data_IF_028674878109
#
_entry.id   IF_028674878109
#
_cell.length_a   1.000
_cell.length_b   1.000
_cell.length_c   1.000
_cell.angle_alpha   90.00
_cell.angle_beta   90.00
_cell.angle_gamma   90.00
#
_symmetry.space_group_name_H-M   'P 1'
#
loop_
_entity.id
_entity.type
_entity.pdbx_description
1 polymer ?
#
# COMPACT_ATOMS: atom_id res chain seq x y z
N UNK A 1 73.52 3.12 1.08
CA UNK A 1 72.23 1.97 1.09
C UNK A 1 72.33 1.06 0.02
N UNK A 2 72.25 0.18 0.45
CA UNK A 2 72.25 -1.08 -0.96
C UNK A 2 71.22 -1.48 -1.81
N UNK A 3 71.91 -1.06 -3.29
CA UNK A 3 71.42 -1.25 -4.39
C UNK A 3 69.71 -2.14 -4.47
N UNK A 4 69.96 -3.22 -4.22
CA UNK A 4 68.83 -4.14 -3.64
C UNK A 4 68.03 -3.85 -2.17
N UNK A 5 68.07 -2.70 -1.65
CA UNK A 5 67.25 -2.26 -0.79
C UNK A 5 66.41 -1.18 -1.70
N UNK A 6 67.06 -0.41 -2.38
CA UNK A 6 66.68 0.65 -3.26
C UNK A 6 65.43 -0.08 -4.27
N UNK A 7 65.98 -1.09 -5.20
CA UNK A 7 64.92 -2.23 -5.78
C UNK A 7 63.68 -2.27 -5.09
N UNK A 8 64.09 -2.94 -3.99
CA UNK A 8 62.86 -3.34 -3.08
C UNK A 8 61.87 -1.59 -2.77
N UNK A 9 62.46 -1.00 -2.34
CA UNK A 9 61.86 0.15 -2.15
C UNK A 9 60.77 0.61 -3.20
N UNK A 10 61.35 0.75 -4.49
CA UNK A 10 60.20 0.97 -5.29
C UNK A 10 59.72 0.07 -5.88
N UNK A 11 60.04 -1.29 -5.86
CA UNK A 11 58.91 -2.47 -6.35
C UNK A 11 57.79 -2.49 -5.41
N UNK A 12 58.16 -1.58 -3.88
CA UNK A 12 57.09 -1.74 -3.56
C UNK A 12 55.87 -0.96 -3.28
N UNK A 13 56.69 0.78 -3.74
CA UNK A 13 56.09 1.92 -3.71
C UNK A 13 55.19 1.93 -5.38
N UNK A 14 55.91 0.77 -6.36
CA UNK A 14 55.35 0.80 -7.78
C UNK A 14 53.59 -0.72 -7.28
N UNK A 15 54.21 -1.55 -6.48
CA UNK A 15 53.42 -2.54 -6.59
C UNK A 15 52.27 -2.12 -5.79
N UNK A 16 52.36 -1.10 -4.48
CA UNK A 16 50.79 -0.30 -3.92
C UNK A 16 50.12 0.45 -4.94
N UNK A 17 50.71 0.53 -5.58
CA UNK A 17 49.59 2.19 -6.32
C UNK A 17 49.08 1.27 -7.86
N UNK A 18 49.36 -0.16 -8.12
CA UNK A 18 48.27 -0.99 -9.09
C UNK A 18 47.14 -2.04 -8.63
N UNK A 19 47.02 -1.71 -7.31
CA UNK A 19 46.47 -2.68 -6.23
C UNK A 19 45.04 -1.93 -6.13
N UNK A 20 45.24 -0.37 -6.46
CA UNK A 20 43.92 0.32 -6.20
C UNK A 20 42.84 -0.08 -7.25
N UNK A 21 42.59 -1.58 -7.62
CA UNK A 21 41.67 -1.72 -8.15
C UNK A 21 39.95 -1.97 -7.50
N UNK A 22 39.33 -0.95 -7.40
CA UNK A 22 38.02 -0.80 -6.79
C UNK A 22 37.54 -2.30 -7.07
N UNK A 23 37.11 -2.54 -5.85
CA UNK A 23 36.30 -4.06 -6.25
C UNK A 23 34.84 -3.75 -6.49
N UNK A 24 35.01 -3.78 -7.45
CA UNK A 24 33.07 -3.51 -8.10
C UNK A 24 32.54 -5.54 -7.42
N UNK A 25 31.78 -4.93 -6.41
CA UNK A 25 30.88 -5.94 -5.77
C UNK A 25 30.43 -7.00 -7.56
N UNK A 26 30.68 -8.41 -7.31
CA UNK A 26 30.46 -9.41 -8.69
C UNK A 26 29.11 -8.99 -8.86
N UNK A 27 29.01 -8.57 -10.04
CA UNK A 27 27.29 -8.15 -10.16
C UNK A 27 26.95 -6.91 -10.58
N UNK A 28 27.92 -5.77 -10.90
CA UNK A 28 27.87 -4.32 -11.12
C UNK A 28 27.56 -4.67 -12.78
N UNK A 29 26.47 -3.94 -13.51
CA UNK A 29 26.47 -3.90 -15.06
C UNK A 29 26.60 -2.39 -15.30
N UNK A 30 27.33 -1.62 -16.14
CA UNK A 30 27.78 -0.18 -16.51
C UNK A 30 26.39 -0.18 -17.39
N UNK A 31 25.60 0.55 -17.16
CA UNK A 31 24.83 1.38 -18.19
C UNK A 31 25.19 2.58 -18.36
N UNK A 32 24.59 3.28 -19.83
CA UNK A 32 24.47 4.49 -20.21
C UNK A 32 23.28 5.51 -19.75
N UNK A 33 23.29 6.59 -19.18
CA UNK A 33 22.13 7.32 -18.52
C UNK A 33 22.28 9.17 -18.88
N UNK A 34 21.47 9.55 -19.42
CA UNK A 34 21.13 10.94 -19.88
C UNK A 34 21.12 11.72 -18.96
N UNK A 35 21.64 13.02 -18.42
CA UNK A 35 21.21 13.75 -17.17
C UNK A 35 20.56 14.89 -17.86
N UNK A 36 19.84 14.65 -18.31
CA UNK A 36 19.08 15.76 -18.82
C UNK A 36 17.27 15.89 -17.91
N UNK A 37 16.99 15.78 -17.44
CA UNK A 37 15.98 16.52 -16.21
C UNK A 37 16.25 17.66 -15.87
N UNK A 38 15.18 18.44 -16.37
CA UNK A 38 15.36 20.06 -15.73
C UNK A 38 14.98 20.31 -14.51
N UNK A 39 13.35 19.64 -13.89
CA UNK A 39 12.60 19.93 -12.95
C UNK A 39 12.12 18.74 -12.98
N UNK A 40 11.26 18.67 -11.63
CA UNK A 40 10.52 17.83 -10.80
C UNK A 40 9.36 18.74 -10.70
N UNK A 41 7.96 18.48 -10.85
CA UNK A 41 6.93 19.53 -9.81
C UNK A 41 6.39 18.60 -9.41
N UNK A 42 6.09 18.48 -8.12
CA UNK A 42 4.81 17.45 -7.18
C UNK A 42 4.05 18.58 -7.09
N UNK A 43 2.52 18.19 -7.17
CA UNK A 43 1.60 19.35 -7.00
C UNK A 43 1.71 21.05 -7.66
N UNK A 44 2.70 20.96 -8.83
CA UNK A 44 3.19 22.44 -9.61
C UNK A 44 4.17 22.87 -8.93
N UNK A 45 4.37 22.42 -7.62
CA UNK A 45 6.01 22.96 -6.93
C UNK A 45 7.10 22.64 -7.27
N UNK A 46 7.71 22.95 -7.90
CA UNK A 46 9.37 22.60 -8.23
C UNK A 46 9.74 22.26 -7.47
N UNK A 47 10.73 21.01 -7.29
CA UNK A 47 11.09 20.02 -6.52
C UNK A 47 12.44 18.96 -7.25
N UNK A 48 13.50 19.50 -7.14
CA UNK A 48 14.88 18.87 -7.38
C UNK A 48 15.58 18.33 -6.04
N UNK A 49 15.89 17.49 -6.37
CA UNK A 49 17.33 16.84 -4.92
C UNK A 49 18.67 17.40 -5.10
N UNK A 50 19.34 17.88 -3.95
CA UNK A 50 20.49 18.67 -4.56
C UNK A 50 21.45 17.38 -4.30
N UNK A 51 22.79 17.87 -5.04
CA UNK A 51 23.74 17.10 -5.09
C UNK A 51 24.16 15.84 -6.08
N UNK A 52 24.61 15.00 -5.47
CA UNK A 52 24.67 13.94 -6.69
C UNK A 52 23.63 12.99 -6.77
N UNK A 53 22.71 13.07 -6.37
CA UNK A 53 21.43 12.22 -6.50
C UNK A 53 20.59 12.64 -7.71
N UNK A 54 21.11 13.25 -8.99
CA UNK A 54 20.05 13.94 -9.93
C UNK A 54 19.05 12.63 -10.62
N UNK A 55 18.02 12.95 -10.64
CA UNK A 55 17.43 12.18 -12.04
C UNK A 55 18.08 12.11 -13.32
N UNK A 56 18.01 11.57 -14.23
CA UNK A 56 18.24 10.67 -14.90
C UNK A 56 17.44 9.82 -15.99
N UNK A 57 17.91 9.67 -17.62
CA UNK A 57 16.98 9.23 -18.24
C UNK A 57 17.68 7.46 -18.74
N UNK A 58 17.06 6.80 -18.65
CA UNK A 58 17.67 5.35 -19.59
C UNK A 58 17.06 4.53 -20.09
N UNK A 59 17.24 4.08 -21.03
CA UNK A 59 15.97 3.36 -22.02
C UNK A 59 14.28 4.10 -22.70
N UNK A 60 14.61 5.58 -22.37
CA UNK A 60 13.15 6.58 -22.30
C UNK A 60 12.57 6.44 -21.75
N UNK A 61 13.15 5.90 -20.18
CA UNK A 61 11.84 5.66 -18.90
C UNK A 61 12.98 6.87 -18.16
N UNK A 62 11.90 7.67 -17.15
CA UNK A 62 13.26 8.75 -15.83
C UNK A 62 12.79 8.16 -14.84
N UNK A 63 14.19 8.11 -14.24
CA UNK A 63 14.53 7.40 -13.28
C UNK A 63 14.69 9.05 -11.90
N UNK A 64 14.63 7.94 -10.51
CA UNK A 64 14.58 9.52 -9.43
C UNK A 64 14.51 8.49 -8.63
N UNK A 65 15.79 9.41 -7.64
CA UNK A 65 15.98 8.34 -6.41
C UNK A 65 14.51 8.66 -5.61
N UNK A 66 14.50 7.53 -5.03
CA UNK A 66 12.81 7.23 -4.25
C UNK A 66 12.76 8.02 -2.84
N UNK A 67 13.92 7.83 -2.22
CA UNK A 67 13.81 8.74 -1.03
C UNK A 67 13.65 9.69 -1.32
N UNK A 68 14.13 10.72 -2.37
CA UNK A 68 13.53 11.83 -2.84
C UNK A 68 12.26 11.93 -3.24
N UNK A 69 11.89 11.43 -3.82
CA UNK A 69 9.94 11.24 -4.37
C UNK A 69 9.46 10.72 -3.56
N UNK A 70 9.26 9.55 -2.42
CA UNK A 70 9.09 9.91 -1.35
C UNK A 70 8.85 10.66 -0.28
N UNK A 71 9.83 11.20 0.04
CA UNK A 71 9.96 12.46 1.06
C UNK A 71 8.98 13.83 0.18
N UNK A 72 9.40 13.87 -0.94
CA UNK A 72 8.22 15.18 -1.53
C UNK A 72 7.33 14.86 -1.74
N UNK A 73 6.56 13.55 -2.06
CA UNK A 73 5.42 12.91 -1.72
C UNK A 73 4.68 13.08 -0.21
N UNK A 74 5.30 13.23 0.69
CA UNK A 74 5.14 12.72 2.12
C UNK A 74 4.97 11.39 2.54
N UNK A 75 5.65 10.41 1.92
CA UNK A 75 5.68 8.97 2.20
C UNK A 75 6.69 8.63 2.71
N UNK A 76 7.24 7.94 4.14
CA UNK A 76 8.27 7.19 4.81
C UNK A 76 8.40 6.12 3.42
N UNK A 77 10.24 6.37 3.50
CA UNK A 77 11.02 4.63 2.83
C UNK A 77 11.68 4.07 3.43
N UNK A 78 11.79 2.82 3.28
CA UNK A 78 12.51 2.03 4.30
C UNK A 78 13.51 0.91 3.43
N UNK A 79 14.62 0.55 3.52
CA UNK A 79 15.30 -0.26 2.91
C UNK A 79 15.15 -1.44 4.61
N UNK A 80 14.63 -2.91 4.16
CA UNK A 80 14.55 -4.08 4.22
C UNK A 80 15.79 -4.74 4.27
N UNK A 81 16.92 -4.96 4.54
CA UNK A 81 18.17 -5.74 4.47
C UNK A 81 18.02 -7.16 4.33
N UNK A 82 17.05 -7.82 4.81
CA UNK A 82 16.69 -8.92 5.32
C UNK A 82 16.05 -9.47 3.86
N UNK A 83 15.46 -9.39 3.77
CA UNK A 83 14.07 -9.26 2.60
C UNK A 83 14.49 -8.53 0.79
N UNK A 84 15.59 -7.61 1.14
CA UNK A 84 15.63 -7.38 0.22
C UNK A 84 14.71 -6.03 -0.49
N UNK A 85 14.39 -5.87 0.14
CA UNK A 85 12.84 -4.85 -0.05
C UNK A 85 12.51 -3.70 0.17
N UNK A 86 12.27 -2.85 -0.75
CA UNK A 86 12.08 -1.24 -0.28
C UNK A 86 10.76 -1.03 0.20
N UNK A 87 10.44 -0.69 1.48
CA UNK A 87 9.33 -0.10 1.56
C UNK A 87 8.58 1.10 1.48
N UNK A 88 7.86 1.39 0.80
CA UNK A 88 6.84 3.27 1.09
C UNK A 88 5.79 2.72 1.65
N UNK A 89 5.27 3.76 1.96
CA UNK A 89 4.34 4.10 3.23
C UNK A 89 4.50 4.11 4.91
N UNK A 90 4.02 3.88 5.45
CA UNK A 90 3.99 3.86 7.28
C UNK A 90 4.93 3.37 7.40
N UNK A 91 5.46 3.65 8.51
CA UNK A 91 6.68 2.62 8.94
C UNK A 91 6.36 2.09 9.22
N UNK A 92 6.67 0.57 8.85
CA UNK A 92 5.90 -0.61 10.07
C UNK A 92 7.20 -1.37 10.65
N UNK A 93 7.69 -0.68 11.82
CA UNK A 93 7.90 -0.39 13.10
C UNK A 93 6.81 -1.27 14.19
N UNK A 94 5.23 -1.10 13.67
CA UNK A 94 4.35 -1.49 14.06
C UNK A 94 4.01 -2.82 13.43
N UNK A 95 3.44 -3.47 14.49
CA UNK A 95 2.71 -4.98 14.23
C UNK A 95 1.85 -5.14 13.40
N UNK A 96 1.06 -5.23 12.14
CA UNK A 96 0.09 -5.15 11.78
C UNK A 96 -0.26 -6.92 11.72
N UNK A 97 -1.81 -6.41 11.69
CA UNK A 97 -2.52 -7.95 11.04
C UNK A 97 -3.91 -7.89 10.43
N UNK A 98 -3.55 -8.34 9.29
CA UNK A 98 -4.75 -8.68 8.21
C UNK A 98 -5.50 -9.50 8.28
N UNK A 99 -6.85 -8.77 8.10
CA UNK A 99 -8.06 -9.43 7.77
C UNK A 99 -7.82 -10.77 6.46
N UNK A 100 -9.07 -11.83 7.02
CA UNK A 100 -8.46 -13.04 6.59
C UNK A 100 -7.43 -14.12 6.60
N UNK A 101 -6.44 -13.39 7.25
CA UNK A 101 -4.73 -14.03 7.42
C UNK A 101 -4.84 -14.24 8.85
N UNK A 102 -4.89 -12.86 10.09
CA UNK A 102 -4.32 -12.87 11.16
C UNK A 102 -5.47 -12.75 11.93
N UNK A 103 -6.41 -12.30 11.56
CA UNK A 103 -7.45 -11.85 12.31
C UNK A 103 -8.98 -12.34 11.50
N UNK A 104 -10.16 -12.50 11.86
CA UNK A 104 -11.39 -13.28 10.94
C UNK A 104 -12.45 -12.93 11.63
N UNK A 105 -13.31 -12.39 11.23
CA UNK A 105 -14.81 -11.65 11.78
C UNK A 105 -15.44 -13.19 12.32
N UNK A 106 -15.56 -12.37 13.74
CA UNK A 106 -16.36 -14.12 14.70
C UNK A 106 -17.66 -14.22 14.32
N UNK A 107 -18.25 -13.06 13.73
CA UNK A 107 -19.95 -13.23 13.12
C UNK A 107 -20.29 -12.65 11.77
N UNK A 108 -20.32 -13.62 10.98
CA UNK A 108 -21.53 -12.42 9.53
C UNK A 108 -22.59 -13.11 9.67
N UNK A 109 -23.32 -11.53 9.35
CA UNK A 109 -24.95 -11.96 9.17
C UNK A 109 -25.36 -10.86 7.71
N UNK A 110 -26.09 -11.86 6.93
CA UNK A 110 -27.06 -10.85 5.96
C UNK A 110 -28.30 -10.62 5.86
N UNK A 111 -29.05 -9.47 5.63
CA UNK A 111 -30.33 -9.61 5.63
C UNK A 111 -31.27 -10.69 4.46
N UNK A 112 -30.23 -10.75 3.67
CA UNK A 112 -30.85 -11.85 2.49
C UNK A 112 -30.30 -13.33 2.14
N UNK A 113 -30.38 -13.94 1.75
CA UNK A 113 -29.76 -15.12 1.29
C UNK A 113 -29.00 -14.84 -0.30
N UNK A 114 -29.10 -14.14 -1.19
CA UNK A 114 -28.70 -13.69 -2.21
C UNK A 114 -27.33 -13.01 -2.60
N UNK A 115 -27.28 -12.66 -1.17
CA UNK A 115 -25.78 -11.56 -0.61
C UNK A 115 -24.72 -12.16 -0.46
N UNK A 116 -23.85 -11.56 -1.06
CA UNK A 116 -21.91 -12.51 -0.96
C UNK A 116 -21.39 -11.60 -0.16
N UNK A 117 -20.64 -12.37 0.64
CA UNK A 117 -19.58 -11.66 1.19
C UNK A 117 -18.28 -12.62 1.26
N UNK A 118 -17.07 -11.83 1.14
CA UNK A 118 -15.84 -12.71 1.46
C UNK A 118 -14.89 -11.46 2.02
N UNK A 119 -13.87 -12.53 2.74
CA UNK A 119 -12.79 -11.93 3.20
C UNK A 119 -11.60 -12.32 2.74
N UNK A 120 -10.85 -12.01 1.99
CA UNK A 120 -9.85 -12.46 1.76
C UNK A 120 -8.21 -11.59 1.30
N UNK A 121 -6.86 -13.00 1.60
CA UNK A 121 -5.83 -12.23 1.78
C UNK A 121 -4.88 -12.82 0.56
N UNK A 122 -3.96 -12.23 0.22
CA UNK A 122 -3.18 -12.94 -1.32
C UNK A 122 -3.97 -13.91 -1.89
N UNK A 123 -4.93 -13.59 -2.57
CA UNK A 123 -5.89 -14.35 -3.38
C UNK A 123 -6.08 -14.21 -4.51
N UNK A 124 -6.90 -14.07 -5.11
CA UNK A 124 -7.34 -13.79 -7.09
C UNK A 124 -7.55 -12.28 -6.71
N UNK A 125 -6.81 -11.75 -7.44
CA UNK A 125 -7.07 -10.09 -7.38
C UNK A 125 -8.39 -9.65 -7.81
N UNK A 126 -9.02 -8.64 -6.72
CA UNK A 126 -10.22 -8.21 -7.95
C UNK A 126 -9.75 -6.74 -8.29
N UNK A 127 -10.98 -5.72 -8.58
CA UNK A 127 -10.68 -4.39 -9.10
C UNK A 127 -11.64 -3.63 -8.55
N UNK A 128 -11.20 -2.63 -7.40
CA UNK A 128 -12.20 -1.39 -7.42
C UNK A 128 -12.48 -0.68 -9.15
N UNK A 129 -13.54 0.67 -8.91
CA UNK A 129 -14.03 1.03 -9.88
C UNK A 129 -13.26 2.37 -10.65
N UNK A 130 -11.91 2.23 -9.82
CA UNK A 130 -10.83 3.35 -10.35
C UNK A 130 -9.61 2.30 -11.56
N UNK A 131 -10.50 0.66 -11.31
CA UNK A 131 -9.02 -0.43 -11.80
C UNK A 131 -7.94 -0.57 -11.06
N UNK A 132 -7.53 -0.34 -9.97
CA UNK A 132 -6.92 -0.73 -9.36
C UNK A 132 -7.22 -2.12 -8.83
N UNK A 133 -5.63 -3.17 -8.81
CA UNK A 133 -6.13 -4.51 -8.38
C UNK A 133 -5.43 -4.68 -6.83
N UNK A 134 -6.19 -5.49 -6.22
CA UNK A 134 -6.05 -5.79 -4.88
C UNK A 134 -6.47 -7.00 -4.80
N UNK A 135 -5.10 -8.08 -3.96
CA UNK A 135 -5.29 -8.92 -3.67
C UNK A 135 -5.84 -9.30 -2.16
N UNK A 136 -5.69 -8.50 -1.67
CA UNK A 136 -6.57 -8.35 -0.06
C UNK A 136 -8.11 -7.57 0.24
N UNK A 137 -8.62 -8.33 0.32
CA UNK A 137 -10.07 -7.58 0.38
C UNK A 137 -11.22 -8.10 1.49
N UNK A 138 -12.12 -7.39 2.04
CA UNK A 138 -13.71 -7.47 1.83
C UNK A 138 -14.27 -7.60 0.89
N UNK A 139 -15.29 -8.27 0.13
CA UNK A 139 -16.00 -7.70 -0.68
C UNK A 139 -17.69 -8.04 -0.03
N UNK A 140 -18.84 -7.09 -0.59
CA UNK A 140 -20.10 -7.02 -0.17
C UNK A 140 -20.97 -7.00 -1.51
N UNK A 141 -21.64 -8.26 -1.69
CA UNK A 141 -21.94 -7.77 -2.90
C UNK A 141 -23.85 -7.92 -2.60
N UNK A 142 -24.94 -7.23 -3.47
CA UNK A 142 -25.95 -7.21 -2.90
C UNK A 142 -27.10 -7.64 -4.26
N UNK A 143 -28.11 -8.44 -4.12
CA UNK A 143 -29.02 -8.82 -4.81
C UNK A 143 -29.78 -7.40 -5.06
N UNK A 144 -30.50 -7.48 -6.06
CA UNK A 144 -31.20 -5.93 -6.95
C UNK A 144 -32.41 -6.20 -6.12
N UNK A 145 -33.35 -5.16 -5.85
CA UNK A 145 -34.68 -5.34 -5.33
C UNK A 145 -34.74 -5.50 -4.08
N UNK A 146 -34.14 -5.37 -3.27
CA UNK A 146 -34.48 -5.51 -1.67
C UNK A 146 -33.74 -4.84 -1.00
N UNK A 147 -34.19 -4.14 0.04
CA UNK A 147 -32.97 -3.36 1.36
C UNK A 147 -32.08 -5.10 1.88
N UNK A 148 -31.20 -4.34 1.63
CA UNK A 148 -29.97 -5.44 1.93
C UNK A 148 -28.91 -4.92 2.95
N UNK A 149 -28.82 -5.70 3.54
CA UNK A 149 -27.66 -5.49 4.18
C UNK A 149 -26.37 -6.67 4.49
N UNK A 150 -25.36 -6.88 4.88
CA UNK A 150 -24.37 -7.72 5.39
C UNK A 150 -23.35 -6.79 6.45
N UNK A 151 -23.16 -7.44 7.85
CA UNK A 151 -22.12 -7.08 8.56
C UNK A 151 -21.59 -8.37 9.25
N UNK A 152 -19.44 -7.43 9.50
CA UNK A 152 -19.38 -8.57 10.28
C UNK A 152 -18.44 -8.33 11.26
N UNK A 153 -18.99 -8.61 12.57
CA UNK A 153 -18.27 -8.35 14.09
C UNK A 153 -17.06 -8.84 13.42
N UNK A 154 -15.54 -8.32 14.53
CA UNK A 154 -14.63 -8.87 14.59
C UNK A 154 -14.12 -8.68 16.71
N UNK A 155 -13.54 -9.33 16.96
CA UNK A 155 -13.34 -9.26 18.66
C UNK A 155 -11.45 -8.73 18.28
N UNK A 156 -11.79 -7.16 19.08
CA UNK A 156 -10.27 -6.87 18.94
C UNK A 156 -9.57 -6.83 20.22
N UNK A 157 -10.23 -6.90 21.31
CA UNK A 157 -9.50 -7.35 23.35
C UNK A 157 -8.68 -6.25 23.30
N UNK A 158 -9.04 -4.89 22.62
CA UNK A 158 -8.08 -3.89 23.05
C UNK A 158 -6.70 -3.95 22.51
N UNK A 159 -6.39 -4.97 21.25
CA UNK A 159 -4.92 -5.40 20.95
C UNK A 159 -4.53 -3.93 19.85
N UNK A 160 -5.17 -3.17 19.06
CA UNK A 160 -5.41 -2.84 18.17
C UNK A 160 -4.87 -1.17 18.82
N UNK A 161 -4.63 -0.49 17.55
CA UNK A 161 -4.86 0.99 17.88
C UNK A 161 -5.36 1.73 16.78
N UNK A 162 -5.43 1.09 15.92
CA UNK A 162 -5.91 1.69 14.17
C UNK A 162 -6.18 0.85 13.41
N UNK A 163 -7.56 0.94 12.47
CA UNK A 163 -7.59 0.16 10.94
C UNK A 163 -7.41 1.00 9.80
N UNK A 164 -6.62 0.90 9.05
CA UNK A 164 -6.55 1.58 7.78
C UNK A 164 -6.89 1.10 6.72
N UNK A 165 -7.69 0.97 5.16
CA UNK A 165 -8.52 0.33 4.47
C UNK A 165 -8.78 1.50 3.43
N UNK A 166 -8.11 1.20 2.10
CA UNK A 166 -9.48 1.92 0.59
C UNK A 166 -10.52 1.48 0.93
N UNK A 167 -11.70 2.17 0.98
CA UNK A 167 -12.70 1.75 0.38
C UNK A 167 -13.65 2.34 -0.90
N UNK A 168 -14.06 1.49 -1.86
CA UNK A 168 -14.90 1.57 -3.14
C UNK A 168 -15.60 0.48 -3.46
N UNK A 169 -16.30 1.14 -4.66
CA UNK A 169 -17.80 -0.26 -5.57
C UNK A 169 -16.32 -0.99 -6.01
N UNK A 170 -16.71 -2.16 -6.08
CA UNK A 170 -16.29 -2.73 -7.34
C UNK A 170 -16.13 -2.91 -8.56
N UNK A 171 -15.53 -3.25 -9.25
CA UNK A 171 -15.25 -3.04 -10.52
C UNK A 171 -16.27 -3.06 -11.43
N UNK A 172 -16.88 -4.03 -11.36
CA UNK A 172 -18.26 -5.04 -11.89
C UNK A 172 -19.21 -4.00 -11.63
N UNK A 173 -19.48 -3.55 -10.42
CA UNK A 173 -21.12 -2.69 -9.91
C UNK A 173 -20.57 -0.81 -10.63
N UNK A 174 -19.57 -0.56 -10.70
CA UNK A 174 -19.16 0.81 -11.08
C UNK A 174 -20.10 1.87 -11.09
N UNK A 175 -20.80 0.89 -12.41
CA UNK A 175 -22.27 1.74 -12.89
C UNK A 175 -23.55 1.41 -12.15
N UNK A 176 -23.50 0.75 -11.31
CA UNK A 176 -24.76 0.74 -10.44
C UNK A 176 -25.20 1.75 -10.18
N UNK A 177 -27.00 2.26 -10.52
CA UNK A 177 -27.63 3.25 -10.21
C UNK A 177 -28.36 2.52 -8.22
N UNK A 178 -27.62 1.49 -8.11
CA UNK A 178 -28.01 1.22 -6.75
C UNK A 178 -26.90 1.69 -5.56
N UNK A 179 -26.51 2.56 -4.80
CA UNK A 179 -26.37 3.47 -4.03
C UNK A 179 -25.56 2.17 -2.57
N UNK A 180 -24.67 1.92 -2.23
CA UNK A 180 -23.91 1.42 -1.16
C UNK A 180 -23.33 2.12 -0.18
N UNK A 181 -23.71 1.84 0.95
CA UNK A 181 -23.62 2.93 2.47
C UNK A 181 -22.79 1.78 3.20
N UNK A 182 -21.69 1.76 3.18
CA UNK A 182 -20.65 1.16 4.74
C UNK A 182 -20.95 2.33 5.59
N UNK A 183 -20.85 1.43 7.15
CA UNK A 183 -21.15 2.05 8.42
C UNK A 183 -20.63 0.68 9.11
N UNK A 184 -19.31 1.37 9.92
CA UNK A 184 -18.32 1.38 10.69
C UNK A 184 -18.40 1.49 12.19
N UNK A 185 -19.38 0.59 13.13
CA UNK A 185 -19.33 0.88 14.64
C UNK A 185 -18.37 0.11 15.76
N UNK A 186 -17.41 0.52 16.38
CA UNK A 186 -16.79 0.54 17.23
C UNK A 186 -16.90 0.77 18.85
N UNK A 187 -17.18 -0.09 19.48
CA UNK A 187 -18.07 -0.92 20.43
C UNK A 187 -19.02 -0.53 20.68
N UNK A 188 -19.65 -0.54 19.72
CA UNK A 188 -21.44 -0.47 19.23
C UNK A 188 -21.44 0.95 19.02
N UNK A 189 -20.24 2.40 18.76
CA UNK A 189 -20.44 3.83 18.65
C UNK A 189 -20.41 3.75 17.03
N UNK A 190 -21.21 4.46 16.41
CA UNK A 190 -20.82 4.66 14.67
C UNK A 190 -19.68 5.36 14.88
N UNK A 191 -18.19 4.52 14.43
CA UNK A 191 -17.07 5.90 13.83
C UNK A 191 -16.98 6.52 13.13
N UNK A 192 -17.71 5.43 11.80
CA UNK A 192 -17.76 6.05 10.47
C UNK A 192 -18.83 5.81 9.68
N UNK A 193 -19.50 6.50 8.90
CA UNK A 193 -20.22 6.30 7.82
C UNK A 193 -20.19 7.01 6.12
N UNK A 194 -20.48 6.31 5.02
CA UNK A 194 -20.21 6.70 3.82
C UNK A 194 -20.86 6.23 3.25
N UNK A 195 -22.03 6.35 1.88
CA UNK A 195 -22.47 6.31 0.88
C UNK A 195 -21.41 6.32 -0.17
N UNK A 196 -21.39 5.13 -1.25
CA UNK A 196 -20.75 5.45 -2.34
C UNK A 196 -21.56 4.74 -3.44
N UNK A 197 -21.59 5.39 -4.86
CA UNK A 197 -22.18 5.84 -5.74
C UNK A 197 -21.56 5.79 -6.88
N UNK A 198 -22.30 5.12 -8.51
CA UNK A 198 -21.56 5.36 -9.42
C UNK A 198 -20.91 6.99 -9.35
N UNK A 199 -19.85 6.75 -10.01
CA UNK A 199 -18.94 7.88 -10.40
C UNK A 199 -17.72 8.19 -8.98
N UNK A 200 -18.35 7.59 -8.14
CA UNK A 200 -17.36 8.14 -6.25
C UNK A 200 -15.97 7.32 -7.06
N UNK A 201 -14.63 8.21 -6.75
CA UNK A 201 -13.65 7.45 -6.64
C UNK A 201 -13.42 6.88 -5.11
N UNK A 202 -12.34 5.74 -5.00
CA UNK A 202 -11.88 4.91 -3.74
C UNK A 202 -11.42 5.90 -2.65
N UNK A 203 -11.95 5.62 -1.41
CA UNK A 203 -11.50 6.55 -0.74
C UNK A 203 -10.87 5.88 0.41
N UNK A 204 -9.44 6.35 1.17
CA UNK A 204 -8.36 5.90 2.45
C UNK A 204 -9.94 6.29 3.60
N UNK A 205 -9.75 5.13 4.63
CA UNK A 205 -10.28 5.34 5.70
C UNK A 205 -9.11 4.74 6.48
N UNK A 206 -9.28 5.68 8.20
CA UNK A 206 -8.22 5.56 9.26
C UNK A 206 -9.20 5.74 10.49
N UNK A 207 -9.56 4.27 11.46
CA UNK A 207 -10.08 4.45 12.29
C UNK A 207 -9.22 4.05 13.11
N UNK A 208 -9.51 4.90 14.53
CA UNK A 208 -9.36 4.41 16.22
C UNK A 208 -9.47 3.48 16.72
N UNK A 209 -9.12 2.88 16.90
CA UNK A 209 -8.89 1.69 17.92
C UNK A 209 -8.36 1.34 19.19
N UNK A 210 -7.81 2.25 20.19
CA UNK A 210 -7.42 2.43 21.22
C UNK A 210 -8.21 1.67 21.85
N UNK A 211 -7.98 0.72 22.56
CA UNK A 211 -8.48 0.41 23.97
C UNK A 211 -10.22 -0.22 23.25
N UNK A 212 -10.51 -0.46 21.84
CA UNK A 212 -11.39 -1.05 21.46
C UNK A 212 -11.50 -2.92 21.63
N UNK A 213 -12.71 -2.59 22.19
CA UNK A 213 -12.80 -3.99 22.14
C UNK A 213 -13.97 -5.03 20.52
N UNK A 214 -15.10 -4.23 20.39
CA UNK A 214 -15.41 -5.26 19.36
C UNK A 214 -15.23 -3.74 17.77
N UNK A 215 -15.52 -4.25 16.80
CA UNK A 215 -15.50 -3.62 15.10
C UNK A 215 -16.46 -4.56 14.73
N UNK A 216 -17.31 -3.50 14.10
CA UNK A 216 -18.29 -4.08 12.79
C UNK A 216 -18.17 -3.14 11.77
N UNK A 217 -18.16 -3.68 10.74
CA UNK A 217 -18.50 -3.32 9.31
C UNK A 217 -20.17 -3.81 8.73
N UNK A 218 -20.62 -2.63 8.78
CA UNK A 218 -21.80 -3.10 8.52
C UNK A 218 -22.13 -2.53 6.97
N UNK A 219 -22.14 -3.30 5.60
CA UNK A 219 -22.94 -2.73 4.70
C UNK A 219 -24.49 -2.80 4.30
N UNK A 220 -25.04 -1.77 3.48
CA UNK A 220 -26.16 -2.12 3.33
C UNK A 220 -26.50 -0.98 1.80
N UNK A 221 -27.51 -1.66 1.12
CA UNK A 221 -28.05 -1.28 0.25
C UNK A 221 -29.67 -0.81 0.58
N UNK A 222 -30.32 0.43 0.27
CA UNK A 222 -32.05 0.77 0.12
C UNK A 222 -32.32 0.45 -1.32
N UNK A 223 -33.35 -0.07 -1.39
CA UNK A 223 -34.60 0.01 -2.56
C UNK A 223 -33.83 -0.13 -3.65
N UNK A 224 -32.32 -0.79 -4.37
CA UNK A 224 -32.09 -1.30 -5.36
C UNK A 224 -32.98 -1.59 -6.07
N UNK A 225 -32.54 -1.25 -7.34
CA UNK A 225 -32.93 -1.45 -8.38
C UNK A 225 -31.89 -2.78 -9.27
N UNK A 226 -30.40 -2.09 -8.69
CA UNK A 226 -29.60 -3.11 -9.50
C UNK A 226 -28.47 -3.92 -8.09
N UNK A 227 -27.93 -4.59 -9.09
CA UNK A 227 -26.79 -4.88 -8.15
C UNK A 227 -25.80 -4.44 -7.85
N UNK A 228 -25.49 -4.61 -6.54
CA UNK A 228 -24.55 -3.57 -6.14
C UNK A 228 -23.44 -4.20 -5.52
N UNK A 229 -22.01 -3.47 -5.13
CA UNK A 229 -21.32 -4.25 -4.50
C UNK A 229 -19.90 -3.35 -4.08
N UNK A 230 -19.51 -3.65 -2.84
CA UNK A 230 -18.65 -2.42 -2.09
C UNK A 230 -17.33 -3.51 -1.86
N UNK A 231 -16.34 -2.92 -1.96
CA UNK A 231 -14.95 -3.71 -1.37
C UNK A 231 -14.28 -2.58 0.31
N UNK A 232 -13.17 -3.15 0.97
CA UNK A 232 -13.04 -2.96 1.96
C UNK A 232 -11.69 -3.36 1.51
N UNK A 233 -10.65 -2.91 1.04
CA UNK A 233 -9.30 -2.96 0.06
C UNK A 233 -7.79 -2.89 0.83
N UNK A 234 -6.95 -3.49 0.73
CA UNK A 234 -6.00 -3.80 1.74
C UNK A 234 -5.26 -3.20 2.98
N UNK A 235 -6.97 -3.41 3.36
CA UNK A 235 -6.87 -3.44 5.02
C UNK A 235 -6.17 -3.73 6.22
N UNK A 236 -5.52 -2.80 7.20
CA UNK A 236 -4.73 -3.78 7.88
C UNK A 236 -5.06 -3.29 9.57
N UNK A 237 -4.71 -4.04 10.21
CA UNK A 237 -4.69 -3.14 11.55
C UNK A 237 -3.95 -3.15 12.06
N UNK A 238 -3.47 -1.97 13.02
CA UNK A 238 -2.11 -1.66 13.62
C UNK A 238 -2.36 -1.86 15.39
N UNK A 239 -1.31 -2.68 15.52
CA UNK A 239 -0.91 -3.08 17.70
C UNK A 239 -0.55 -1.96 18.27
#
# INVERSE_FOLDING_TARGET
MNDKLKGLLIGVGIGSLVTGATAFAAGGKMIEVFYNVNDIKVNQISKMPEGDLQPFLYKGSTFVPLAFMSGALGQPVKWDAKNKTVLIGENRDEIVSYPGKDIKPIETQSGSYYNSHSVEYGGESIKDNNGNEHANYHTYVFAANTDNWIYNNYNLNGEYKSFVAEVGLLERYKNSLTPVTLTVTVDGKKAYAQEFKAGDIPVEIKLDLEKAVSLQFKVSTANGTDMSGLGIFDGYFIK
#
